data_IF_965045571947
#
_entry.id   IF_965045571947
#
_cell.length_a   1.000
_cell.length_b   1.000
_cell.length_c   1.000
_cell.angle_alpha   90.00
_cell.angle_beta   90.00
_cell.angle_gamma   90.00
#
_symmetry.space_group_name_H-M   'P 1'
#
loop_
_entity.id
_entity.type
_entity.pdbx_description
1 polymer ?
#
# COMPACT_ATOMS: atom_id res chain seq x y z
N UNK A 1 -1.52 -0.77 -19.06
CA UNK A 1 -0.81 -2.44 -20.11
C UNK A 1 0.19 -2.31 -19.47
N UNK A 2 1.19 -2.67 -19.36
CA UNK A 2 2.71 -3.44 -19.56
C UNK A 2 2.42 -4.41 -20.84
N UNK A 3 2.84 -3.80 -22.18
CA UNK A 3 3.39 -4.51 -23.26
C UNK A 3 4.07 -5.33 -22.74
N UNK A 4 4.33 -6.53 -23.22
CA UNK A 4 5.02 -7.67 -22.97
C UNK A 4 6.43 -7.08 -23.51
N UNK A 5 7.02 -6.61 -24.03
CA UNK A 5 8.12 -5.54 -24.57
C UNK A 5 8.36 -4.84 -23.16
N UNK A 6 7.67 -4.27 -22.34
CA UNK A 6 7.91 -3.27 -21.30
C UNK A 6 8.62 -4.13 -20.00
N UNK A 7 7.45 -5.15 -19.73
CA UNK A 7 8.16 -6.14 -18.49
C UNK A 7 9.60 -6.93 -19.20
N UNK A 8 9.31 -7.44 -20.08
CA UNK A 8 10.46 -8.35 -20.73
C UNK A 8 12.03 -7.21 -20.49
N UNK A 9 11.89 -5.60 -20.35
CA UNK A 9 12.90 -4.71 -20.69
C UNK A 9 13.39 -4.31 -19.12
N UNK A 10 12.27 -4.72 -18.05
CA UNK A 10 12.22 -4.07 -16.66
C UNK A 10 12.96 -5.57 -16.25
N UNK A 11 12.86 -6.61 -16.42
CA UNK A 11 13.47 -8.15 -16.16
C UNK A 11 14.93 -8.03 -16.77
N UNK A 12 14.92 -7.35 -17.91
CA UNK A 12 16.42 -7.71 -18.41
C UNK A 12 17.59 -6.16 -17.83
N UNK A 13 16.67 -5.26 -17.37
CA UNK A 13 17.47 -4.17 -16.53
C UNK A 13 17.75 -5.14 -15.14
N UNK A 14 16.55 -5.49 -14.38
CA UNK A 14 16.75 -6.26 -12.79
C UNK A 14 17.90 -6.75 -12.89
N UNK A 15 18.16 -8.21 -14.43
CA UNK A 15 19.51 -9.16 -14.29
C UNK A 15 19.80 -8.26 -14.43
N UNK A 16 20.39 -7.33 -15.56
CA UNK A 16 21.99 -6.55 -15.54
C UNK A 16 22.32 -5.62 -14.44
N UNK A 17 21.16 -4.70 -13.78
CA UNK A 17 21.68 -4.44 -12.23
C UNK A 17 22.35 -5.76 -11.40
N UNK A 18 21.49 -6.77 -11.42
CA UNK A 18 22.36 -7.64 -10.74
C UNK A 18 23.80 -7.82 -11.18
N UNK A 19 23.47 -8.43 -12.44
CA UNK A 19 24.90 -8.58 -13.11
C UNK A 19 26.29 -7.56 -12.74
N UNK A 20 25.73 -6.22 -12.46
CA UNK A 20 26.78 -5.20 -12.67
C UNK A 20 27.14 -5.28 -10.78
N UNK A 21 26.51 -5.49 -9.97
CA UNK A 21 26.75 -5.56 -8.51
C UNK A 21 27.31 -6.68 -8.18
N UNK A 22 26.92 -7.65 -9.33
CA UNK A 22 28.26 -9.36 -8.92
C UNK A 22 29.10 -9.24 -9.62
N UNK A 23 29.24 -8.66 -10.24
CA UNK A 23 30.46 -8.36 -10.76
C UNK A 23 31.45 -7.22 -10.03
N UNK A 24 30.64 -5.89 -9.84
CA UNK A 24 31.26 -5.07 -8.69
C UNK A 24 31.77 -5.40 -7.03
N UNK A 25 30.90 -7.03 -6.64
CA UNK A 25 31.71 -7.52 -5.71
C UNK A 25 32.68 -8.41 -6.04
N UNK A 26 33.18 -9.14 -7.45
CA UNK A 26 33.86 -10.12 -7.60
C UNK A 26 35.60 -9.05 -7.75
N UNK A 27 35.18 -7.93 -8.16
CA UNK A 27 36.20 -7.14 -9.03
C UNK A 27 36.96 -6.12 -7.40
N UNK A 28 35.53 -6.21 -6.15
CA UNK A 28 36.43 -4.99 -5.36
C UNK A 28 37.24 -5.78 -4.12
N UNK A 29 37.92 -4.57 -4.05
CA UNK A 29 39.53 -5.51 -3.37
C UNK A 29 39.39 -5.51 -2.00
N UNK A 30 38.50 -4.28 -1.40
CA UNK A 30 38.12 -4.49 -0.06
C UNK A 30 37.18 -4.86 0.61
N UNK A 31 37.19 -5.69 1.99
CA UNK A 31 36.05 -6.45 2.46
C UNK A 31 34.88 -5.37 3.05
N UNK A 32 35.11 -4.20 3.36
CA UNK A 32 33.85 -3.05 2.88
C UNK A 32 33.32 -3.43 1.78
N UNK A 33 33.86 -2.78 1.04
CA UNK A 33 33.03 -1.99 -0.67
C UNK A 33 32.42 -3.90 -1.02
N UNK A 34 33.08 -4.76 -0.70
CA UNK A 34 32.38 -6.42 -1.17
C UNK A 34 30.56 -6.10 -0.10
N UNK A 35 31.06 -5.82 1.18
CA UNK A 35 29.78 -5.84 1.98
C UNK A 35 28.74 -4.68 2.02
N UNK A 36 29.31 -3.31 1.40
CA UNK A 36 28.40 -2.37 0.85
C UNK A 36 27.98 -3.08 -0.46
N UNK A 37 28.17 -3.57 -1.51
CA UNK A 37 27.30 -4.09 -2.52
C UNK A 37 26.54 -5.24 -2.18
N UNK A 38 26.49 -5.98 -1.33
CA UNK A 38 25.89 -7.38 -1.24
C UNK A 38 25.14 -6.52 -0.93
N UNK A 39 25.08 -5.57 0.42
CA UNK A 39 24.21 -4.91 1.14
C UNK A 39 22.76 -3.77 -0.53
N UNK A 40 23.46 -3.66 -1.44
CA UNK A 40 23.03 -3.20 -2.10
C UNK A 40 21.89 -3.97 -3.41
N UNK A 41 22.46 -4.89 -2.98
CA UNK A 41 21.71 -6.26 -3.76
C UNK A 41 20.45 -6.40 -3.18
N UNK A 42 20.58 -6.68 -1.31
CA UNK A 42 19.90 -7.10 -0.90
C UNK A 42 18.46 -5.57 -0.42
N UNK A 43 19.09 -4.65 -0.62
CA UNK A 43 18.02 -3.53 -0.64
C UNK A 43 16.80 -3.84 -2.03
N UNK A 44 17.64 -3.87 -2.86
CA UNK A 44 17.47 -4.01 -4.26
C UNK A 44 16.36 -5.16 -4.60
N UNK A 45 16.67 -6.33 -4.02
CA UNK A 45 15.68 -6.93 -4.24
C UNK A 45 14.69 -6.84 -3.01
N UNK A 46 14.88 -6.39 -2.35
CA UNK A 46 13.39 -5.78 -1.27
C UNK A 46 12.92 -5.03 -1.83
N UNK A 47 13.29 -4.12 -2.80
CA UNK A 47 12.16 -3.26 -3.31
C UNK A 47 11.49 -3.57 -4.45
N UNK A 48 12.48 -5.02 -5.22
CA UNK A 48 11.41 -5.05 -6.08
C UNK A 48 10.34 -6.35 -5.56
N UNK A 49 10.73 -6.57 -4.61
CA UNK A 49 9.89 -7.69 -3.84
C UNK A 49 8.77 -6.65 -3.28
N UNK A 50 8.28 -5.36 -2.40
CA UNK A 50 7.76 -4.42 -2.52
C UNK A 50 6.62 -4.09 -3.57
N UNK A 51 7.69 -3.61 -4.62
CA UNK A 51 6.86 -3.70 -5.85
C UNK A 51 6.12 -5.10 -6.51
N UNK A 52 6.19 -5.78 -6.63
CA UNK A 52 5.77 -7.06 -6.93
C UNK A 52 4.85 -8.03 -6.14
N UNK A 53 5.06 -7.08 -4.66
CA UNK A 53 3.71 -7.18 -4.27
C UNK A 53 1.95 -6.34 -4.11
N UNK A 54 3.06 -5.12 -4.71
CA UNK A 54 1.75 -4.23 -5.04
C UNK A 54 1.08 -4.54 -6.64
N UNK A 55 2.05 -4.69 -7.54
CA UNK A 55 1.90 -5.18 -8.40
C UNK A 55 0.42 -6.32 -8.61
N UNK A 56 1.09 -7.34 -7.54
CA UNK A 56 -0.32 -8.45 -7.33
C UNK A 56 -1.66 -8.01 -6.64
N UNK A 57 -1.71 -7.13 -5.59
CA UNK A 57 -2.74 -6.46 -5.23
C UNK A 57 -3.31 -5.54 -6.09
N UNK A 58 -2.74 -4.83 -6.89
CA UNK A 58 -3.44 -3.96 -8.05
C UNK A 58 -3.93 -4.63 -9.16
N UNK A 59 -3.68 -6.38 -9.69
CA UNK A 59 -3.63 -7.12 -10.49
C UNK A 59 -5.09 -8.12 -10.07
N UNK A 60 -4.94 -9.02 -9.33
CA UNK A 60 -5.89 -9.61 -8.57
C UNK A 60 -6.23 -9.81 -7.59
N UNK A 61 -6.87 -8.56 -7.13
CA UNK A 61 -7.35 -8.06 -6.25
C UNK A 61 -7.28 -8.64 -4.55
N UNK A 62 -8.14 -8.42 -4.01
CA UNK A 62 -7.39 -8.79 -2.43
C UNK A 62 -7.40 -9.74 -1.86
N UNK A 63 -8.02 -10.95 -2.47
CA UNK A 63 -7.72 -12.37 -1.99
C UNK A 63 -6.14 -12.96 -2.21
N UNK A 64 -5.46 -12.54 -3.17
CA UNK A 64 -4.59 -12.60 -3.98
C UNK A 64 -3.39 -12.06 -3.02
N UNK A 65 -4.02 -10.65 -2.37
CA UNK A 65 -2.99 -9.51 -1.33
C UNK A 65 -2.85 -10.41 0.21
N UNK A 66 -4.04 -11.06 0.24
CA UNK A 66 -4.17 -11.71 1.76
C UNK A 66 -3.45 -13.25 1.44
N UNK A 67 -3.33 -13.87 0.64
CA UNK A 67 -2.27 -15.11 0.78
C UNK A 67 -0.64 -14.32 0.78
N UNK A 68 -0.72 -13.53 0.17
CA UNK A 68 0.75 -13.25 -0.39
C UNK A 68 1.23 -12.17 1.51
N UNK A 69 -0.03 -11.65 1.91
CA UNK A 69 0.30 -10.79 3.02
C UNK A 69 0.62 -11.71 4.15
N UNK A 70 0.01 -13.23 4.32
CA UNK A 70 -0.01 -14.25 5.00
C UNK A 70 1.52 -14.79 5.36
N UNK A 71 2.14 -15.47 3.67
CA UNK A 71 3.10 -15.77 3.61
C UNK A 71 4.35 -14.63 4.54
N UNK A 72 4.04 -13.35 3.38
CA UNK A 72 4.91 -12.90 4.44
C UNK A 72 5.01 -12.08 5.41
N UNK A 73 4.07 -12.70 6.42
CA UNK A 73 3.66 -12.48 8.21
C UNK A 73 4.67 -13.44 8.53
N UNK A 74 4.30 -14.66 7.67
CA UNK A 74 4.95 -16.13 8.53
C UNK A 74 6.14 -16.04 7.99
N UNK A 75 6.75 -15.51 6.90
CA UNK A 75 8.08 -15.26 7.04
C UNK A 75 9.23 -13.91 8.01
N UNK A 76 8.09 -13.05 8.41
CA UNK A 76 8.62 -12.04 8.77
C UNK A 76 8.86 -13.11 10.63
N UNK A 77 7.69 -13.51 10.90
CA UNK A 77 7.59 -14.26 12.41
C UNK A 77 8.50 -15.80 12.13
N UNK A 78 8.74 -15.92 11.10
CA UNK A 78 10.03 -16.97 11.88
C UNK A 78 11.37 -16.49 11.44
N UNK A 79 11.60 -15.28 11.02
CA UNK A 79 13.06 -14.55 10.84
C UNK A 79 13.19 -13.80 12.27
N UNK A 80 12.23 -12.83 12.67
CA UNK A 80 12.65 -11.93 13.44
C UNK A 80 11.49 -12.10 14.09
N UNK A 81 11.18 -12.71 14.83
CA UNK A 81 9.83 -13.25 15.95
C UNK A 81 8.38 -12.54 15.91
N UNK A 82 8.01 -13.10 16.46
CA UNK A 82 6.11 -12.47 16.73
C UNK A 82 6.12 -11.23 16.90
N UNK A 83 6.93 -10.40 17.20
CA UNK A 83 7.03 -8.80 17.61
C UNK A 83 6.51 -8.18 16.97
N UNK A 84 8.05 -8.83 16.00
CA UNK A 84 7.99 -8.29 14.54
C UNK A 84 6.94 -8.31 13.53
N UNK A 85 6.36 -9.26 13.59
CA UNK A 85 5.13 -9.93 13.03
C UNK A 85 3.76 -8.91 13.37
N UNK A 86 3.63 -8.50 14.76
CA UNK A 86 2.81 -7.55 15.07
C UNK A 86 3.11 -6.56 14.66
N UNK A 87 4.33 -5.84 14.64
CA UNK A 87 4.70 -4.07 14.09
C UNK A 87 4.27 -4.52 12.63
N UNK A 88 4.49 -5.67 11.95
CA UNK A 88 4.26 -5.90 10.07
C UNK A 88 2.48 -5.76 10.19
N UNK A 89 1.67 -6.15 11.04
CA UNK A 89 0.33 -6.28 10.88
C UNK A 89 -0.35 -4.72 11.19
N UNK A 90 -0.04 -4.35 12.51
CA UNK A 90 0.08 -2.99 12.96
C UNK A 90 0.26 -2.10 11.35
N UNK A 91 1.35 -2.08 11.27
CA UNK A 91 1.71 -1.03 10.08
C UNK A 91 1.02 -1.48 8.68
N UNK A 92 0.61 -2.24 8.73
CA UNK A 92 -0.44 -2.70 7.27
C UNK A 92 -1.63 -2.12 7.57
N UNK A 93 -2.64 -2.36 8.79
CA UNK A 93 -3.26 -1.77 9.14
C UNK A 93 -3.68 -0.80 8.93
N UNK A 94 -2.75 0.61 9.34
CA UNK A 94 -2.28 1.62 9.79
C UNK A 94 -2.50 2.40 7.56
N UNK A 95 -1.40 2.16 7.28
CA UNK A 95 -0.88 2.10 5.58
C UNK A 95 -2.29 2.09 5.00
N UNK A 96 -3.06 0.67 5.29
CA UNK A 96 -4.06 0.62 4.24
C UNK A 96 -5.72 1.14 4.63
N UNK A 97 -5.50 1.69 6.19
CA UNK A 97 -6.69 2.49 6.38
C UNK A 97 -6.72 3.80 6.27
N UNK A 98 -5.03 4.24 6.12
CA UNK A 98 -4.94 5.74 6.00
C UNK A 98 -4.81 5.77 3.99
N UNK A 99 -5.00 4.79 3.52
CA UNK A 99 -4.93 4.65 2.05
C UNK A 99 -6.47 4.88 1.48
N UNK A 100 -7.10 4.06 2.13
CA UNK A 100 -8.92 3.78 2.19
C UNK A 100 -9.38 5.50 2.84
N UNK A 101 -9.18 5.80 3.62
CA UNK A 101 -9.51 7.09 4.25
C UNK A 101 -9.37 8.10 2.88
N UNK A 102 -8.35 8.15 2.45
CA UNK A 102 -7.96 9.05 1.30
C UNK A 102 -8.85 9.30 0.35
N UNK A 103 -8.57 8.05 -0.44
CA UNK A 103 -9.75 7.22 -1.36
C UNK A 103 -11.14 7.64 -1.21
N UNK A 104 -11.56 7.18 0.03
CA UNK A 104 -13.33 8.05 0.34
C UNK A 104 -13.08 9.91 0.27
N UNK A 105 -12.14 10.44 0.86
CA UNK A 105 -12.31 11.72 0.88
C UNK A 105 -11.99 11.97 -0.97
N UNK A 106 -11.24 11.67 -1.69
CA UNK A 106 -11.65 11.96 -2.77
C UNK A 106 -12.79 11.76 -3.34
N UNK A 107 -13.11 10.33 -3.44
CA UNK A 107 -14.11 9.94 -4.14
C UNK A 107 -15.35 10.91 -3.63
N UNK A 108 -15.46 11.37 -2.45
CA UNK A 108 -16.76 12.28 -1.94
C UNK A 108 -16.58 13.81 -2.95
N UNK A 109 -15.04 13.69 -2.99
CA UNK A 109 -14.81 15.09 -3.37
C UNK A 109 -15.04 15.36 -5.20
N UNK A 110 -15.40 14.32 -5.71
CA UNK A 110 -16.06 14.35 -6.94
C UNK A 110 -14.57 13.51 -8.20
N UNK A 111 -13.49 12.92 -7.28
CA UNK A 111 -12.37 12.88 -8.35
C UNK A 111 -12.77 11.58 -9.07
N UNK A 112 -13.09 11.54 -10.28
CA UNK A 112 -12.95 10.65 -11.04
C UNK A 112 -12.48 9.54 -11.29
N UNK A 113 -11.16 9.30 -11.02
CA UNK A 113 -10.20 8.55 -10.85
C UNK A 113 -10.78 7.59 -9.10
N UNK A 114 -10.96 8.11 -8.19
CA UNK A 114 -11.12 7.45 -7.27
C UNK A 114 -12.26 7.24 -6.95
N UNK A 115 -13.77 7.46 -7.78
CA UNK A 115 -15.06 7.05 -7.83
C UNK A 115 -14.63 5.56 -8.77
N UNK A 116 -13.95 5.94 -9.93
CA UNK A 116 -13.88 4.39 -11.05
C UNK A 116 -13.33 3.14 -10.22
N UNK A 117 -12.20 3.77 -8.94
CA UNK A 117 -11.44 2.72 -8.60
C UNK A 117 -12.02 1.97 -7.04
N UNK A 118 -13.00 3.12 -7.01
CA UNK A 118 -14.09 2.60 -5.49
C UNK A 118 -15.02 2.00 -6.60
N UNK A 119 -15.77 1.68 -7.12
CA UNK A 119 -16.75 1.24 -8.46
C UNK A 119 -16.70 -0.51 -8.86
N UNK A 120 -14.93 -0.21 -8.97
CA UNK A 120 -14.58 -1.18 -9.35
C UNK A 120 -13.95 -2.18 -8.63
N UNK A 121 -13.60 -2.04 -6.86
CA UNK A 121 -13.11 -2.85 -5.87
C UNK A 121 -13.43 -3.22 -5.13
N UNK A 122 -15.12 -2.66 -4.89
CA UNK A 122 -15.84 -2.46 -3.69
C UNK A 122 -17.60 -3.09 -4.20
N UNK A 123 -18.21 -3.84 -3.42
CA UNK A 123 -19.48 -3.97 -3.32
C UNK A 123 -20.00 -3.36 -2.24
N UNK A 124 -21.26 -3.07 -1.95
CA UNK A 124 -21.99 -2.41 -1.29
C UNK A 124 -21.59 -3.21 0.30
N UNK A 125 -21.60 -4.68 0.03
CA UNK A 125 -21.32 -5.32 1.14
C UNK A 125 -19.69 -5.38 1.59
N UNK A 126 -18.94 -5.72 0.70
CA UNK A 126 -17.64 -5.27 1.10
C UNK A 126 -16.91 -4.06 1.47
N UNK A 127 -18.02 -2.91 1.21
CA UNK A 127 -17.22 -1.69 1.29
C UNK A 127 -18.11 -1.60 3.15
N UNK A 128 -19.32 -2.27 3.36
CA UNK A 128 -19.67 -2.00 4.64
C UNK A 128 -18.83 -2.39 5.59
N UNK A 129 -18.14 -3.89 5.32
CA UNK A 129 -17.11 -4.62 5.91
C UNK A 129 -15.67 -3.81 6.16
N UNK A 130 -15.32 -3.22 4.97
CA UNK A 130 -13.64 -2.62 5.28
C UNK A 130 -14.11 -1.53 6.07
N UNK A 131 -15.31 -0.33 6.16
CA UNK A 131 -15.88 1.04 6.25
C UNK A 131 -15.77 0.62 8.29
N UNK A 132 -16.66 -0.69 8.49
CA UNK A 132 -16.17 -1.03 9.61
C UNK A 132 -14.82 -1.32 10.01
N UNK A 133 -13.79 -1.87 9.55
CA UNK A 133 -12.83 -2.28 9.93
C UNK A 133 -11.50 -1.17 10.52
N UNK A 134 -11.98 -0.55 9.59
CA UNK A 134 -11.00 0.75 9.59
C UNK A 134 -11.43 2.07 9.92
N UNK A 135 -12.98 2.22 10.59
CA UNK A 135 -13.71 3.12 11.11
C UNK A 135 -12.57 3.58 12.22
N UNK A 136 -11.86 2.95 13.18
CA UNK A 136 -10.81 3.57 13.90
C UNK A 136 -9.70 4.59 13.26
N UNK A 137 -8.96 3.99 12.03
CA UNK A 137 -8.49 4.89 10.74
C UNK A 137 -9.05 6.48 10.15
N UNK A 138 -10.44 6.31 10.26
CA UNK A 138 -11.24 7.16 9.67
C UNK A 138 -11.58 8.65 10.85
N UNK A 139 -11.34 7.77 12.46
CA UNK A 139 -11.53 8.90 13.22
C UNK A 139 -10.60 9.66 13.36
N UNK A 140 -9.43 8.63 13.40
CA UNK A 140 -7.82 9.57 12.96
C UNK A 140 -7.69 10.71 12.29
N UNK A 141 -7.93 10.34 10.94
CA UNK A 141 -8.04 11.59 9.75
C UNK A 141 -9.16 12.18 9.99
N UNK A 142 -10.28 12.02 10.75
CA UNK A 142 -11.05 13.07 11.19
C UNK A 142 -10.38 14.29 12.06
N UNK A 143 -10.18 13.08 13.25
CA UNK A 143 -9.25 14.53 14.04
C UNK A 143 -8.09 15.16 13.58
N UNK A 144 -7.56 14.88 12.46
CA UNK A 144 -6.34 15.23 11.46
C UNK A 144 -6.85 16.44 10.71
N UNK A 145 -7.53 16.36 9.93
CA UNK A 145 -8.08 17.24 8.86
C UNK A 145 -9.20 17.82 9.38
N UNK A 146 -10.25 17.91 10.80
CA UNK A 146 -10.96 18.72 10.86
C UNK A 146 -11.05 19.19 12.21
N UNK A 147 -10.48 18.33 13.22
CA UNK A 147 -11.08 18.84 14.39
C UNK A 147 -9.03 19.45 15.05
N UNK A 148 -7.95 19.24 14.58
CA UNK A 148 -6.79 20.12 14.87
C UNK A 148 -6.98 21.28 13.91
N UNK A 149 -6.89 21.42 12.56
CA UNK A 149 -7.23 22.55 11.84
C UNK A 149 -8.59 23.81 12.55
N UNK A 150 -9.48 22.91 12.70
CA UNK A 150 -10.78 23.67 13.23
C UNK A 150 -10.21 24.30 14.77
N UNK A 151 -9.75 24.25 15.55
CA UNK A 151 -8.76 24.66 16.63
C UNK A 151 -7.97 25.74 16.28
N UNK A 152 -7.10 25.27 15.16
CA UNK A 152 -5.82 26.19 14.88
C UNK A 152 -5.92 27.56 13.85
N UNK A 153 -7.06 26.96 12.53
CA UNK A 153 -7.16 28.01 12.11
C UNK A 153 -8.73 28.41 12.17
N UNK A 154 -9.64 28.13 12.86
CA UNK A 154 -11.00 28.17 13.38
C UNK A 154 -11.78 27.57 11.79
N UNK A 155 -11.20 26.83 10.58
CA UNK A 155 -11.82 26.64 9.53
C UNK A 155 -11.45 25.29 9.23
N UNK A 156 -12.81 24.65 9.11
CA UNK A 156 -12.23 23.05 8.48
C UNK A 156 -11.56 22.96 7.23
N UNK A 157 -10.16 22.31 7.10
CA UNK A 157 -9.98 22.30 5.58
C UNK A 157 -10.68 21.51 4.65
N UNK A 158 -11.02 20.51 5.22
CA UNK A 158 -11.82 19.62 4.14
C UNK A 158 -12.90 18.86 5.03
N UNK A 159 -13.98 18.78 4.53
CA UNK A 159 -15.53 17.86 5.14
C UNK A 159 -15.29 16.62 5.20
N UNK A 160 -14.22 16.00 6.31
CA UNK A 160 -14.14 14.25 6.22
C UNK A 160 -15.12 14.24 7.20
N UNK A 161 -16.47 14.15 6.89
CA UNK A 161 -17.31 13.35 8.12
C UNK A 161 -17.44 11.52 7.58
N UNK A 162 -16.78 11.03 8.43
CA UNK A 162 -16.58 9.30 8.54
C UNK A 162 -18.41 9.17 7.65
N UNK A 163 -18.97 9.91 8.81
CA UNK A 163 -20.34 9.26 8.38
C UNK A 163 -21.39 8.86 7.13
N UNK A 164 -20.63 10.62 6.86
CA UNK A 164 -21.68 10.89 5.60
C UNK A 164 -20.86 10.67 4.27
N UNK A 165 -19.61 10.42 4.64
CA UNK A 165 -18.67 9.63 3.00
C UNK A 165 -18.95 8.00 2.97
N UNK A 166 -19.07 7.64 3.88
CA UNK A 166 -20.11 6.34 3.88
C UNK A 166 -21.53 6.02 3.23
N UNK A 167 -22.14 7.17 3.86
CA UNK A 167 -23.47 7.65 3.44
C UNK A 167 -23.11 7.68 1.88
N UNK A 168 -22.76 8.49 1.61
CA UNK A 168 -22.22 9.15 -0.16
C UNK A 168 -21.61 7.75 -1.03
N UNK A 169 -20.76 7.44 -0.51
CA UNK A 169 -20.31 6.49 -1.09
C UNK A 169 -21.14 5.03 -1.22
N UNK A 170 -21.97 4.51 0.06
CA UNK A 170 -22.80 3.22 -0.30
C UNK A 170 -23.89 3.85 -0.90
N UNK A 171 -24.66 5.03 -1.45
CA UNK A 171 -25.47 5.43 -2.21
C UNK A 171 -24.86 5.21 -3.72
N UNK A 172 -23.65 5.72 -3.96
CA UNK A 172 -22.92 6.05 -5.32
C UNK A 172 -22.45 3.92 -5.78
N UNK A 173 -22.41 3.23 -4.95
CA UNK A 173 -21.84 1.48 -5.02
C UNK A 173 -24.09 1.40 -5.11
N UNK A 174 -24.81 1.76 -4.89
CA UNK A 174 -25.99 1.16 -4.84
C UNK A 174 -26.74 2.10 -6.40
N UNK A 175 -26.30 2.71 -6.98
CA UNK A 175 -26.50 3.06 -8.17
C UNK A 175 -25.84 2.77 -9.62
N UNK A 176 -24.92 1.80 -9.29
CA UNK A 176 -24.13 1.41 -10.15
C UNK A 176 -24.69 -0.11 -10.22
#
# INVERSE_FOLDING_TARGET
MFKSKDFNMLLLLTVLILAILGLGIYTSPTYTQKMQLINSIIYFAAVLFIASVTLIVLWHGFKHFALMLAIILGAIISLLGIEAGIIAVVMTYVIWGFTFSIEMLLAHNGVEGAIVWFKKHYTTKSFAVEYRVFYPMMLTMYIFLEVIPGILYQEAILDFNPKELYKAMYNELKKG
#
